data_IF_206861494402
#
_entry.id   IF_206861494402
#
_cell.length_a   1.000
_cell.length_b   1.000
_cell.length_c   1.000
_cell.angle_alpha   90.00
_cell.angle_beta   90.00
_cell.angle_gamma   90.00
#
_symmetry.space_group_name_H-M   'P 1'
#
loop_
_entity.id
_entity.type
_entity.pdbx_description
1 polymer ?
#
# COMPACT_ATOMS: atom_id res chain seq x y z
N UNK A 1 -0.45 2.26 15.82
CA UNK A 1 -1.46 3.26 14.37
C UNK A 1 -2.48 2.91 14.35
N UNK A 2 -3.61 3.59 14.49
CA UNK A 2 -4.80 3.98 14.83
C UNK A 2 -5.45 4.60 14.64
N UNK A 3 -5.22 5.78 13.13
CA UNK A 3 -6.48 7.22 13.27
C UNK A 3 -6.76 7.00 11.74
N UNK A 4 -6.88 5.94 11.44
CA UNK A 4 -8.37 5.58 10.17
C UNK A 4 -8.35 4.27 10.48
N UNK A 5 -9.46 3.76 10.87
CA UNK A 5 -10.07 2.57 10.48
C UNK A 5 -9.46 2.20 8.81
N UNK A 6 -9.23 1.35 8.75
CA UNK A 6 -8.97 0.32 7.22
C UNK A 6 -10.20 0.59 6.17
N UNK A 7 -10.20 1.84 6.11
CA UNK A 7 -11.59 2.29 5.17
C UNK A 7 -11.57 3.20 4.32
N UNK A 8 -10.48 2.24 3.25
CA UNK A 8 -9.93 3.36 1.99
C UNK A 8 -10.74 3.17 1.01
N UNK A 9 -11.77 2.04 0.82
CA UNK A 9 -12.74 1.48 -0.15
C UNK A 9 -13.98 2.03 0.33
N UNK A 10 -15.20 1.76 -0.85
CA UNK A 10 -16.22 2.16 -1.06
C UNK A 10 -16.65 0.71 -1.06
N UNK A 11 -18.52 -0.26 -0.54
CA UNK A 11 -18.61 -1.32 -0.74
C UNK A 11 -18.84 -1.75 -1.79
N UNK A 12 -18.97 -1.07 -3.06
CA UNK A 12 -18.77 -1.48 -4.29
C UNK A 12 -17.36 -2.11 -5.10
N UNK A 13 -16.07 -1.50 -4.15
CA UNK A 13 -14.98 -2.08 -4.63
C UNK A 13 -13.80 -0.62 -4.97
N UNK A 14 -14.77 0.07 -5.13
CA UNK A 14 -13.87 1.54 -5.97
C UNK A 14 -13.21 2.39 -4.74
N UNK A 15 -12.24 2.86 -5.06
CA UNK A 15 -11.29 3.78 -4.23
C UNK A 15 -11.93 5.03 -3.85
N UNK A 16 -11.96 5.02 -2.13
CA UNK A 16 -12.66 6.58 -1.99
C UNK A 16 -11.72 7.44 -2.86
N UNK A 17 -11.96 8.81 -2.69
CA UNK A 17 -11.53 9.96 -3.70
C UNK A 17 -10.16 10.13 -2.63
N UNK A 18 -9.81 9.87 -1.61
CA UNK A 18 -8.82 10.14 -0.60
C UNK A 18 -7.55 9.25 -0.61
N UNK A 19 -8.09 8.01 -1.27
CA UNK A 19 -7.86 6.47 -1.42
C UNK A 19 -6.86 6.87 -2.76
N UNK A 20 -7.73 7.78 -3.54
CA UNK A 20 -6.93 7.45 -5.03
C UNK A 20 -5.77 8.49 -5.13
N UNK A 21 -5.65 9.34 -4.17
CA UNK A 21 -4.61 10.27 -3.91
C UNK A 21 -3.12 9.34 -2.89
N UNK A 22 -3.96 8.79 -2.18
CA UNK A 22 -2.81 7.66 -1.52
C UNK A 22 -2.20 7.20 -2.70
N UNK A 23 -2.76 6.01 -3.13
CA UNK A 23 -2.57 5.02 -4.06
C UNK A 23 -1.49 6.05 -5.10
N UNK A 24 -1.89 6.68 -5.76
CA UNK A 24 -0.82 7.45 -6.44
C UNK A 24 0.06 7.95 -6.16
N UNK A 25 -0.05 8.29 -5.07
CA UNK A 25 1.32 8.90 -4.15
C UNK A 25 2.41 7.78 -3.87
N UNK A 26 1.34 6.81 -3.59
CA UNK A 26 2.71 5.43 -3.36
C UNK A 26 3.18 4.95 -4.70
N UNK A 27 1.80 4.78 -5.47
CA UNK A 27 2.73 3.91 -7.20
C UNK A 27 4.15 4.85 -7.35
N UNK A 28 3.88 6.55 -7.03
CA UNK A 28 4.77 7.40 -8.19
C UNK A 28 6.29 7.38 -6.97
N UNK A 29 6.14 6.61 -5.75
CA UNK A 29 7.01 6.78 -5.02
C UNK A 29 8.06 4.92 -5.31
N UNK A 30 7.03 4.15 -5.67
CA UNK A 30 7.51 3.11 -5.51
C UNK A 30 7.98 2.85 -7.27
N UNK A 31 7.48 3.66 -8.21
CA UNK A 31 7.73 3.55 -9.46
C UNK A 31 9.51 4.05 -9.57
N UNK A 32 9.51 5.05 -8.42
CA UNK A 32 10.99 5.89 -8.48
C UNK A 32 12.51 5.00 -7.53
N UNK A 33 11.73 4.58 -6.55
CA UNK A 33 12.55 3.57 -5.51
C UNK A 33 11.19 2.18 -5.00
N UNK A 34 11.81 1.38 -6.23
CA UNK A 34 10.74 -0.01 -5.85
C UNK A 34 11.00 -0.40 -4.32
N UNK A 35 12.74 -0.64 -4.10
CA UNK A 35 12.86 -1.44 -2.40
C UNK A 35 12.35 -0.27 -1.69
N UNK A 36 11.54 0.60 -1.95
CA UNK A 36 11.15 1.53 -0.36
C UNK A 36 10.44 0.54 0.57
N UNK A 37 11.12 0.87 1.49
CA UNK A 37 10.46 -0.44 2.69
C UNK A 37 8.83 0.55 3.00
N UNK A 38 9.33 1.80 3.54
CA UNK A 38 7.83 1.68 4.03
C UNK A 38 6.14 2.31 3.23
N UNK A 39 7.02 2.57 1.92
CA UNK A 39 6.04 2.43 0.63
C UNK A 39 5.61 1.28 0.49
N UNK A 40 6.08 0.09 0.32
CA UNK A 40 5.37 -1.30 0.07
C UNK A 40 4.60 -1.73 1.36
N UNK A 41 5.18 -1.16 2.56
CA UNK A 41 4.15 -1.62 3.45
C UNK A 41 2.95 -0.77 3.69
N UNK A 42 2.92 0.03 3.62
CA UNK A 42 1.59 1.39 3.15
C UNK A 42 1.16 0.56 1.98
N UNK A 43 1.57 0.08 0.70
CA UNK A 43 0.68 -0.08 -0.32
C UNK A 43 -0.03 -1.25 0.00
N UNK A 44 0.60 -2.25 0.37
CA UNK A 44 0.14 -3.59 0.67
C UNK A 44 -1.30 -3.69 1.29
N UNK A 45 -1.00 -2.39 2.84
CA UNK A 45 -2.19 -1.86 4.05
C UNK A 45 -3.04 -1.20 2.91
N UNK A 46 -3.06 -0.12 2.04
CA UNK A 46 -3.88 0.35 1.07
C UNK A 46 -4.72 -0.67 0.22
N UNK A 47 -4.26 -1.39 -0.49
CA UNK A 47 -5.05 -2.87 -1.07
C UNK A 47 -5.10 -4.04 -0.77
N UNK A 48 -5.08 -4.41 0.48
CA UNK A 48 -5.30 -5.89 1.04
C UNK A 48 -6.71 -5.68 0.92
N UNK A 49 -7.21 -5.57 1.43
CA UNK A 49 -9.28 -5.54 1.73
C UNK A 49 -10.14 -5.90 0.44
N UNK A 50 -9.40 -5.87 -0.52
CA UNK A 50 -10.21 -5.67 -2.09
C UNK A 50 -9.66 -5.45 -2.78
N UNK A 51 -8.48 -5.17 -2.86
CA UNK A 51 -7.46 -5.49 -4.02
C UNK A 51 -6.11 -5.95 -3.90
N UNK A 52 -5.82 -7.29 -2.96
CA UNK A 52 -4.93 -7.65 -2.76
C UNK A 52 -3.76 -8.25 -3.41
N UNK A 53 -4.39 -8.53 -4.71
CA UNK A 53 -3.18 -8.87 -6.44
C UNK A 53 -2.11 -7.74 -6.18
N UNK A 54 -2.79 -6.28 -6.05
CA UNK A 54 -1.65 -5.40 -6.46
C UNK A 54 -0.96 -5.02 -5.42
N UNK A 55 -1.02 -6.24 -4.48
CA UNK A 55 -0.32 -5.76 -3.23
C UNK A 55 1.10 -6.67 -3.43
N UNK A 56 0.82 -7.82 -4.20
CA UNK A 56 1.29 -9.23 -4.56
C UNK A 56 3.17 -8.55 -4.36
N UNK A 57 2.95 -7.70 -5.35
CA UNK A 57 4.78 -7.31 -5.72
C UNK A 57 5.43 -6.66 -4.59
N UNK A 58 5.13 -5.98 -3.78
CA UNK A 58 5.48 -4.66 -2.65
C UNK A 58 5.30 -6.33 -1.49
N UNK A 59 4.58 -6.80 -1.14
CA UNK A 59 4.52 -7.69 -0.37
C UNK A 59 6.45 -8.95 -0.43
N UNK A 60 6.18 -8.90 -1.79
CA UNK A 60 7.88 -10.23 -2.47
C UNK A 60 8.67 -9.21 -2.08
N UNK A 61 8.96 -7.93 -2.35
CA UNK A 61 10.08 -6.67 -2.02
C UNK A 61 10.10 -6.92 -0.86
N UNK A 62 9.36 -6.98 0.32
CA UNK A 62 9.08 -6.99 1.86
C UNK A 62 10.03 -8.03 2.27
N UNK A 63 9.58 -8.98 1.69
CA UNK A 63 9.85 -10.32 2.73
C UNK A 63 11.62 -10.91 1.66
N UNK A 64 11.93 -10.11 0.84
CA UNK A 64 13.47 -9.79 0.30
C UNK A 64 14.58 -8.76 1.13
N UNK A 65 13.57 -7.75 2.16
CA UNK A 65 14.12 -6.84 2.89
C UNK A 65 14.73 -7.28 4.19
N UNK A 66 16.03 -6.41 4.21
CA UNK A 66 16.35 -6.54 5.71
C UNK A 66 15.17 -6.28 6.71
N UNK A 67 14.81 -6.46 8.02
CA UNK A 67 13.87 -6.31 8.35
C UNK A 67 13.85 -4.75 8.95
N UNK A 68 12.78 -4.27 8.97
CA UNK A 68 12.90 -2.89 9.40
C UNK A 68 13.01 -2.96 10.67
N UNK A 69 14.43 -1.54 10.69
CA UNK A 69 14.79 -1.03 11.95
C UNK A 69 13.76 -0.43 12.49
N UNK A 70 12.62 0.00 13.80
CA UNK A 70 11.95 0.94 14.28
C UNK A 70 13.00 1.66 15.50
#
# INVERSE_FOLDING_TARGET
MNTMPWDYWQENGEPKPETQEILHTLEAVLKSNPNHPGANHLYIHTVEAVKPELGIAAAVRLANSPPIQH
#
